data_IF_836768405506
#
_entry.id   IF_836768405506
#
_cell.length_a   1.000
_cell.length_b   1.000
_cell.length_c   1.000
_cell.angle_alpha   90.00
_cell.angle_beta   90.00
_cell.angle_gamma   90.00
#
_symmetry.space_group_name_H-M   'P 1'
#
loop_
_entity.id
_entity.type
_entity.pdbx_description
1 polymer ?
#
# COMPACT_ATOMS: atom_id res chain seq x y z
N UNK A 1 0.00 -83.27 -34.22
CA UNK A 1 -1.69 -83.02 -33.49
C UNK A 1 -1.52 -81.49 -33.17
N UNK A 2 -2.35 -80.76 -33.53
CA UNK A 2 -3.48 -80.81 -34.73
C UNK A 2 -3.70 -79.28 -34.94
N UNK A 3 -3.24 -78.99 -36.22
CA UNK A 3 -4.82 -77.99 -36.94
C UNK A 3 -5.07 -76.87 -35.81
N UNK A 4 -5.32 -75.68 -36.90
CA UNK A 4 -5.73 -75.29 -38.15
C UNK A 4 -5.91 -73.86 -38.03
N UNK A 5 -5.73 -73.18 -39.58
CA UNK A 5 -5.66 -71.73 -40.12
C UNK A 5 -6.99 -71.53 -40.43
N UNK A 6 -6.73 -70.29 -41.01
CA UNK A 6 -7.27 -69.03 -40.38
C UNK A 6 -8.95 -68.54 -40.78
N UNK A 7 -9.07 -66.77 -41.05
CA UNK A 7 -9.70 -66.22 -42.07
C UNK A 7 -9.96 -64.89 -41.55
N UNK A 8 -10.08 -64.34 -42.93
CA UNK A 8 -10.05 -62.95 -42.96
C UNK A 8 -11.14 -61.90 -42.46
N UNK A 9 -11.26 -60.36 -42.55
CA UNK A 9 -11.50 -59.32 -43.12
C UNK A 9 -12.49 -58.44 -42.22
N UNK A 10 -13.11 -57.20 -43.27
CA UNK A 10 -13.41 -56.09 -42.46
C UNK A 10 -13.14 -55.07 -41.53
N UNK A 11 -12.57 -53.72 -41.87
CA UNK A 11 -13.04 -52.76 -42.59
C UNK A 11 -13.61 -51.36 -42.24
N UNK A 12 -12.65 -50.27 -42.62
CA UNK A 12 -13.69 -48.98 -42.26
C UNK A 12 -13.25 -48.46 -41.37
N UNK A 13 -12.85 -47.04 -40.98
CA UNK A 13 -12.84 -45.78 -42.03
C UNK A 13 -13.61 -44.91 -40.88
N UNK A 14 -12.96 -43.27 -41.16
CA UNK A 14 -13.77 -42.20 -41.27
C UNK A 14 -13.12 -41.64 -39.81
N UNK A 15 -12.55 -40.89 -40.04
CA UNK A 15 -12.44 -39.11 -39.61
C UNK A 15 -12.83 -38.59 -38.19
N UNK A 16 -11.53 -37.92 -37.51
CA UNK A 16 -11.95 -36.90 -37.31
C UNK A 16 -11.68 -35.29 -37.36
N UNK A 17 -12.64 -34.63 -38.04
CA UNK A 17 -12.52 -33.54 -38.00
C UNK A 17 -13.18 -32.63 -37.16
N UNK A 18 -12.71 -31.45 -36.27
CA UNK A 18 -12.39 -31.16 -34.92
C UNK A 18 -12.46 -29.40 -35.42
N UNK A 19 -13.10 -28.31 -35.82
CA UNK A 19 -12.33 -27.07 -36.32
C UNK A 19 -13.06 -26.23 -35.24
N UNK A 20 -12.00 -25.25 -34.93
CA UNK A 20 -11.95 -23.80 -34.47
C UNK A 20 -13.77 -23.43 -34.36
N UNK A 21 -14.42 -23.19 -33.02
CA UNK A 21 -15.06 -22.39 -32.90
C UNK A 21 -14.93 -21.58 -31.03
N UNK A 22 -14.63 -20.74 -30.90
CA UNK A 22 -14.43 -20.11 -29.62
C UNK A 22 -13.70 -18.84 -29.36
N UNK A 23 -14.25 -17.78 -30.29
CA UNK A 23 -13.86 -16.20 -29.81
C UNK A 23 -14.87 -15.41 -30.45
N UNK A 24 -16.21 -15.01 -29.44
CA UNK A 24 -17.16 -14.32 -29.44
C UNK A 24 -17.67 -14.07 -28.23
N UNK A 25 -17.95 -12.97 -27.59
CA UNK A 25 -19.16 -12.12 -27.16
C UNK A 25 -18.89 -10.74 -26.66
N UNK A 26 -19.41 -9.70 -27.45
CA UNK A 26 -20.02 -8.43 -27.00
C UNK A 26 -21.12 -8.54 -26.89
N UNK A 27 -21.42 -8.00 -25.62
CA UNK A 27 -23.22 -7.19 -24.69
C UNK A 27 -24.38 -7.83 -25.34
N UNK A 28 -25.49 -8.01 -24.38
CA UNK A 28 -26.52 -7.40 -24.55
C UNK A 28 -27.33 -7.20 -23.42
N UNK A 29 -28.08 -6.71 -23.05
CA UNK A 29 -28.87 -6.51 -21.82
C UNK A 29 -30.82 -7.06 -21.62
N UNK A 30 -30.64 -6.99 -20.20
CA UNK A 30 -32.32 -6.73 -20.10
C UNK A 30 -33.21 -8.19 -19.15
N UNK A 31 -34.08 -8.46 -18.77
CA UNK A 31 -34.40 -9.32 -17.84
C UNK A 31 -35.33 -9.18 -16.28
N UNK A 32 -35.88 -8.27 -16.47
CA UNK A 32 -36.44 -7.42 -14.73
C UNK A 32 -37.63 -8.72 -14.79
N UNK A 33 -38.07 -8.75 -13.34
CA UNK A 33 -38.51 -8.84 -12.12
C UNK A 33 -38.81 -8.89 -10.72
N UNK A 34 -39.50 -8.15 -9.36
CA UNK A 34 -40.15 -7.57 -9.68
C UNK A 34 -41.18 -7.67 -8.16
N UNK A 35 -41.34 -6.35 -7.91
CA UNK A 35 -42.32 -6.04 -6.10
C UNK A 35 -41.36 -5.58 -5.46
N UNK A 36 -41.77 -4.11 -4.83
CA UNK A 36 -42.77 -3.51 -4.68
C UNK A 36 -42.89 -1.92 -4.01
N UNK A 37 -42.84 -0.98 -4.43
CA UNK A 37 -42.42 0.61 -3.83
C UNK A 37 -44.13 0.30 -2.91
N UNK A 38 -44.28 1.02 -1.78
CA UNK A 38 -45.06 1.73 -1.50
C UNK A 38 -44.43 3.39 -0.52
N UNK A 39 -44.63 4.37 -0.72
CA UNK A 39 -44.17 5.87 0.22
C UNK A 39 -45.05 6.18 1.36
N UNK A 40 -44.38 6.80 1.69
CA UNK A 40 -44.68 8.28 2.83
C UNK A 40 -44.24 8.87 3.18
N UNK A 41 -44.59 10.12 3.58
CA UNK A 41 -43.62 11.19 3.84
C UNK A 41 -43.72 12.15 5.11
N UNK A 42 -43.46 13.31 5.52
CA UNK A 42 -42.51 13.83 6.55
C UNK A 42 -43.36 14.72 7.41
N UNK A 43 -43.22 15.10 8.54
CA UNK A 43 -43.28 15.31 10.31
C UNK A 43 -44.15 14.76 10.33
N UNK A 44 -44.48 13.93 11.96
CA UNK A 44 -45.36 14.87 13.41
C UNK A 44 -44.80 14.49 14.23
N UNK A 45 -44.31 14.86 15.06
CA UNK A 45 -44.51 14.83 16.77
C UNK A 45 -43.58 13.34 17.21
N UNK A 46 -42.40 14.08 17.81
CA UNK A 46 -42.59 14.30 19.55
C UNK A 46 -41.45 15.62 20.07
N UNK A 47 -42.23 16.65 19.74
CA UNK A 47 -41.94 17.35 21.30
C UNK A 47 -40.94 17.05 22.52
N UNK A 48 -40.01 17.12 23.26
CA UNK A 48 -39.26 16.80 23.83
C UNK A 48 -38.69 17.94 24.68
N UNK A 49 -38.63 18.95 25.25
CA UNK A 49 -38.01 19.38 25.95
C UNK A 49 -37.13 19.07 26.75
N UNK A 50 -35.53 19.26 27.03
CA UNK A 50 -34.82 19.62 28.20
C UNK A 50 -34.31 20.61 27.89
N UNK A 51 -34.29 21.69 28.63
CA UNK A 51 -33.51 22.80 28.98
C UNK A 51 -32.09 22.40 29.54
N UNK A 52 -31.15 23.28 28.73
CA UNK A 52 -29.68 23.57 29.55
C UNK A 52 -29.36 24.92 28.75
N UNK A 53 -29.67 25.51 29.35
CA UNK A 53 -29.80 27.45 28.69
C UNK A 53 -28.51 27.78 29.81
N UNK A 54 -27.47 28.02 29.54
CA UNK A 54 -27.47 29.79 29.56
C UNK A 54 -25.59 29.97 28.85
N UNK A 55 -25.52 30.96 28.40
CA UNK A 55 -25.05 31.58 27.10
C UNK A 55 -23.36 31.09 26.97
N UNK A 56 -22.85 31.01 25.64
CA UNK A 56 -21.40 31.26 25.14
C UNK A 56 -21.61 33.05 24.91
N UNK A 57 -20.79 33.64 25.41
CA UNK A 57 -20.87 35.14 24.81
C UNK A 57 -19.56 35.25 23.90
N UNK A 58 -20.53 35.19 22.00
CA UNK A 58 -19.60 35.85 21.08
C UNK A 58 -18.67 37.05 21.53
N UNK A 59 -17.40 37.35 21.74
CA UNK A 59 -16.99 38.56 21.25
C UNK A 59 -15.17 38.47 21.86
N UNK A 60 -14.64 38.93 20.60
CA UNK A 60 -13.22 38.80 20.22
C UNK A 60 -12.68 38.11 19.26
N UNK A 61 -12.50 39.28 18.21
CA UNK A 61 -11.63 38.78 17.42
C UNK A 61 -10.15 38.52 18.39
N UNK A 62 -9.93 37.07 18.37
CA UNK A 62 -8.46 36.38 19.26
C UNK A 62 -7.70 36.38 18.50
N UNK A 63 -6.52 37.04 18.14
CA UNK A 63 -5.51 37.17 17.99
C UNK A 63 -4.56 36.38 19.16
N UNK A 64 -3.99 34.85 18.26
CA UNK A 64 -3.63 33.68 18.84
C UNK A 64 -2.81 34.10 20.17
N UNK A 65 -2.70 34.17 21.46
CA UNK A 65 -1.91 34.79 22.50
C UNK A 65 -0.01 33.77 22.27
N UNK A 66 -0.43 32.52 21.46
CA UNK A 66 0.55 31.87 21.20
C UNK A 66 1.95 32.10 20.27
N UNK A 67 1.55 33.26 19.54
CA UNK A 67 2.03 33.79 18.14
C UNK A 67 3.71 34.29 19.25
N UNK A 68 3.38 34.69 20.48
CA UNK A 68 4.37 35.23 21.02
C UNK A 68 5.65 34.88 21.87
N UNK A 69 5.13 33.13 21.82
CA UNK A 69 5.86 31.94 22.31
C UNK A 69 6.68 31.13 21.43
N UNK A 70 6.84 31.25 20.51
CA UNK A 70 7.38 30.84 19.36
C UNK A 70 8.65 31.24 19.85
N UNK A 71 10.03 30.23 19.58
CA UNK A 71 11.62 30.93 19.43
C UNK A 71 11.76 31.82 18.40
N UNK A 72 11.83 32.91 18.25
CA UNK A 72 12.33 33.89 17.38
C UNK A 72 13.85 33.68 17.33
N UNK A 73 14.39 32.66 17.01
CA UNK A 73 15.82 31.79 16.24
C UNK A 73 15.63 31.79 14.76
N UNK A 74 16.23 32.67 14.54
CA UNK A 74 17.37 33.36 13.46
C UNK A 74 16.44 32.14 12.26
N UNK A 75 15.85 33.34 11.32
CA UNK A 75 15.74 33.54 10.56
C UNK A 75 16.91 33.64 9.38
N UNK A 76 17.11 31.98 9.35
CA UNK A 76 18.00 31.89 7.81
C UNK A 76 17.77 30.53 7.10
N UNK A 77 17.20 30.58 5.77
CA UNK A 77 16.60 29.86 4.67
C UNK A 77 14.92 28.77 4.96
N UNK A 78 14.38 30.13 4.28
CA UNK A 78 13.30 29.49 3.77
C UNK A 78 12.10 27.84 4.62
N UNK A 79 11.56 28.73 6.01
CA UNK A 79 10.57 27.54 6.25
C UNK A 79 9.34 28.52 5.59
N UNK A 80 9.62 27.82 3.88
CA UNK A 80 8.46 28.00 3.04
C UNK A 80 6.70 27.36 3.73
N UNK A 81 6.07 28.12 4.40
CA UNK A 81 4.50 27.23 4.63
C UNK A 81 4.32 27.38 3.26
N UNK A 82 3.92 25.66 2.71
CA UNK A 82 3.27 26.14 1.35
C UNK A 82 1.67 25.39 1.77
N UNK A 83 0.77 25.17 0.72
CA UNK A 83 -0.52 24.70 1.15
C UNK A 83 -0.75 23.43 0.30
N UNK A 84 -1.03 22.35 0.75
CA UNK A 84 -1.67 20.96 0.48
C UNK A 84 -2.15 21.10 -1.16
N UNK A 85 -2.36 22.31 -1.95
CA UNK A 85 -2.85 22.21 -2.94
C UNK A 85 -1.67 22.53 -3.76
N UNK A 86 -0.98 23.15 -3.25
CA UNK A 86 0.72 23.03 -3.96
C UNK A 86 1.10 21.79 -4.20
N UNK A 87 1.54 21.29 -2.54
CA UNK A 87 2.28 20.13 -3.17
C UNK A 87 1.31 19.11 -4.02
N UNK A 88 -0.04 19.12 -4.14
CA UNK A 88 -0.65 18.54 -5.02
C UNK A 88 -0.49 18.22 -6.54
N UNK A 89 -0.20 19.60 -6.90
CA UNK A 89 -0.54 20.50 -8.37
C UNK A 89 1.14 20.15 -8.64
N UNK A 90 1.81 20.65 -8.06
CA UNK A 90 3.55 20.82 -8.48
C UNK A 90 4.64 19.51 -8.23
N UNK A 91 4.22 19.19 -6.33
CA UNK A 91 5.59 18.14 -5.75
C UNK A 91 4.67 17.06 -6.52
N UNK A 92 3.71 16.49 -5.83
CA UNK A 92 3.80 15.29 -6.39
C UNK A 92 4.01 14.63 -7.61
N UNK A 93 3.35 15.41 -8.80
CA UNK A 93 3.65 15.14 -9.92
C UNK A 93 4.51 14.78 -10.76
N UNK A 94 5.60 15.96 -9.81
CA UNK A 94 6.79 15.94 -10.50
C UNK A 94 7.82 14.44 -10.30
N UNK A 95 7.35 14.52 -8.45
CA UNK A 95 7.97 13.14 -7.74
C UNK A 95 7.29 11.69 -8.80
N UNK A 96 6.27 11.74 -9.06
CA UNK A 96 5.83 10.65 -9.87
C UNK A 96 5.88 10.11 -11.65
N UNK A 97 6.44 11.57 -12.10
CA UNK A 97 7.10 11.63 -13.21
C UNK A 97 8.48 10.92 -13.12
N UNK A 98 9.02 10.95 -12.27
CA UNK A 98 10.80 10.34 -11.61
C UNK A 98 10.83 8.86 -11.26
N UNK A 99 9.86 8.64 -11.28
CA UNK A 99 9.51 6.94 -10.34
C UNK A 99 9.73 6.01 -11.84
N UNK A 100 10.47 5.51 -11.56
CA UNK A 100 10.71 4.17 -12.39
C UNK A 100 10.00 2.49 -11.75
N UNK A 101 10.81 2.60 -10.65
CA UNK A 101 9.59 1.55 -10.14
C UNK A 101 9.49 1.56 -8.53
N UNK A 102 8.80 0.99 -7.43
CA UNK A 102 8.28 1.49 -6.01
C UNK A 102 9.67 0.51 -5.69
N UNK A 103 10.10 1.61 -4.74
CA UNK A 103 11.20 0.63 -3.73
C UNK A 103 10.89 0.51 -2.50
N UNK A 104 10.58 -0.61 -1.88
CA UNK A 104 10.11 -1.02 -0.72
C UNK A 104 11.65 -1.32 0.38
N UNK A 105 11.23 -0.90 1.61
CA UNK A 105 11.98 -0.79 2.70
C UNK A 105 11.09 -1.37 3.86
N UNK A 106 12.39 -2.93 3.88
CA UNK A 106 12.11 -3.72 4.90
C UNK A 106 13.17 -3.88 6.23
N UNK A 107 13.09 -3.29 7.49
CA UNK A 107 13.77 -2.94 8.49
C UNK A 107 15.03 -4.64 8.58
N UNK A 108 15.74 -4.34 8.40
CA UNK A 108 16.44 -5.74 8.49
C UNK A 108 17.13 -5.75 9.45
N UNK A 109 17.76 -6.74 9.98
CA UNK A 109 18.02 -7.17 11.31
C UNK A 109 19.97 -7.18 11.89
N UNK A 110 20.47 -6.89 10.60
CA UNK A 110 21.66 -5.76 10.55
C UNK A 110 21.86 -3.83 10.71
N UNK A 111 20.20 -3.90 10.84
CA UNK A 111 20.48 -2.55 10.31
C UNK A 111 20.60 -1.94 11.66
N UNK A 112 21.43 -0.76 11.91
CA UNK A 112 21.33 -0.37 13.38
C UNK A 112 20.43 0.49 13.82
N UNK A 113 18.89 0.70 13.21
CA UNK A 113 17.95 0.86 13.74
C UNK A 113 17.24 -0.27 14.18
N UNK A 114 17.15 -1.50 13.66
CA UNK A 114 16.86 -2.98 14.16
C UNK A 114 17.37 -2.90 15.41
N UNK A 115 18.74 -2.78 15.55
CA UNK A 115 19.50 -3.18 17.22
C UNK A 115 18.77 -2.04 18.27
N UNK A 116 19.20 -0.72 17.83
CA UNK A 116 18.36 0.38 18.63
C UNK A 116 16.91 -0.16 19.38
N UNK A 117 16.28 -0.66 18.17
CA UNK A 117 14.88 -1.11 18.48
C UNK A 117 14.80 -2.25 19.19
N UNK A 118 15.92 -3.07 19.31
CA UNK A 118 15.94 -4.07 20.16
C UNK A 118 16.23 -3.91 21.87
N UNK A 119 17.52 -3.17 21.75
CA UNK A 119 17.94 -2.54 22.88
C UNK A 119 16.94 -1.67 23.53
N UNK A 120 16.18 -0.79 22.98
CA UNK A 120 15.01 -0.04 23.92
C UNK A 120 13.76 -1.50 23.96
N UNK A 121 13.65 -2.02 23.22
CA UNK A 121 12.21 -2.99 23.52
C UNK A 121 13.10 -4.02 25.05
N UNK A 122 14.07 -4.72 25.11
CA UNK A 122 14.48 -5.04 26.24
C UNK A 122 14.36 -4.00 27.71
N UNK A 123 15.02 -3.03 27.36
CA UNK A 123 15.41 -1.89 28.73
C UNK A 123 13.81 -1.67 28.86
N UNK A 124 12.94 -1.29 28.27
CA UNK A 124 11.54 -0.86 28.76
C UNK A 124 10.74 -2.18 28.60
N UNK A 125 10.83 -3.40 28.52
CA UNK A 125 10.33 -4.44 28.60
C UNK A 125 8.82 -4.78 27.56
N UNK A 126 9.47 -4.53 26.59
CA UNK A 126 8.31 -4.53 25.58
C UNK A 126 8.19 -5.94 25.15
N UNK A 127 6.98 -6.13 24.67
CA UNK A 127 7.01 -7.38 24.19
C UNK A 127 7.57 -7.59 22.81
N UNK A 128 7.54 -9.06 22.42
CA UNK A 128 8.04 -9.15 21.29
C UNK A 128 6.79 -8.65 20.11
N UNK A 129 5.93 -9.03 20.51
CA UNK A 129 4.61 -8.70 19.00
C UNK A 129 4.83 -7.56 18.93
N UNK A 130 4.56 -6.02 19.88
CA UNK A 130 4.72 -4.75 19.55
C UNK A 130 6.12 -4.46 18.79
N UNK A 131 7.40 -5.32 19.23
CA UNK A 131 8.54 -4.73 18.17
C UNK A 131 8.52 -5.25 16.65
N UNK A 132 8.03 -6.04 16.78
CA UNK A 132 7.53 -6.96 15.54
C UNK A 132 6.56 -6.40 14.41
N UNK A 133 5.23 -5.39 15.36
CA UNK A 133 4.22 -4.96 15.11
C UNK A 133 5.02 -3.50 14.95
N UNK A 134 5.80 -2.94 15.36
CA UNK A 134 6.81 -1.71 14.66
C UNK A 134 7.77 -1.93 13.80
N UNK A 135 7.95 -3.07 13.64
CA UNK A 135 8.65 -2.91 11.79
C UNK A 135 7.89 -3.08 11.32
N UNK A 136 7.06 -4.18 11.18
CA UNK A 136 5.90 -4.14 10.03
C UNK A 136 5.70 -2.79 9.52
N UNK A 137 4.92 -2.03 10.16
CA UNK A 137 4.44 -0.43 9.97
C UNK A 137 5.89 0.12 9.66
N UNK A 138 6.92 -0.02 10.11
CA UNK A 138 8.07 0.55 9.46
C UNK A 138 8.80 0.00 8.22
N UNK A 139 7.96 -0.71 7.49
CA UNK A 139 8.07 -1.05 6.46
C UNK A 139 7.30 -0.56 5.31
N UNK A 140 7.00 -0.98 4.17
CA UNK A 140 6.58 -0.23 3.04
C UNK A 140 7.19 0.15 2.19
N UNK A 141 6.61 1.01 0.96
CA UNK A 141 7.04 1.48 -0.24
C UNK A 141 7.94 3.35 0.42
N UNK A 142 9.05 3.65 -0.28
CA UNK A 142 9.60 4.57 0.44
C UNK A 142 9.61 5.85 -0.36
N UNK A 143 9.23 5.47 -1.64
CA UNK A 143 8.60 6.81 -2.79
C UNK A 143 7.67 7.08 -2.18
N UNK A 144 6.88 6.17 -1.51
CA UNK A 144 5.55 6.90 -1.55
C UNK A 144 5.39 8.28 -0.20
N UNK A 145 4.53 8.47 0.14
CA UNK A 145 4.06 9.72 1.77
C UNK A 145 4.18 8.50 2.86
N UNK A 146 4.62 8.87 4.14
CA UNK A 146 4.98 8.37 5.20
C UNK A 146 3.60 9.13 6.03
N UNK A 147 3.09 7.83 6.90
CA UNK A 147 2.35 8.43 8.19
C UNK A 147 2.80 8.70 9.38
N UNK A 148 3.08 10.08 9.63
CA UNK A 148 3.29 10.00 11.39
C UNK A 148 2.05 9.99 12.38
N UNK A 149 1.94 8.90 13.21
CA UNK A 149 1.41 8.49 13.94
C UNK A 149 2.09 9.61 15.97
N UNK A 150 1.03 9.30 16.56
CA UNK A 150 1.57 10.20 17.91
C UNK A 150 2.36 8.09 18.69
N UNK A 151 1.48 7.26 18.60
CA UNK A 151 2.02 5.86 18.91
C UNK A 151 1.15 4.90 19.09
N UNK A 152 1.90 3.79 19.43
CA UNK A 152 1.32 2.56 19.15
C UNK A 152 -0.17 2.66 19.67
N UNK A 153 -1.26 1.49 19.09
CA UNK A 153 -2.43 1.20 20.09
C UNK A 153 -2.24 0.34 20.70
N UNK A 154 -3.05 0.09 22.18
CA UNK A 154 -3.21 -0.14 23.41
C UNK A 154 -3.12 -1.81 22.95
N UNK A 155 -3.19 -2.38 21.33
CA UNK A 155 -3.72 -3.39 20.93
C UNK A 155 -2.35 -3.83 20.73
N UNK A 156 -1.40 -3.09 20.48
CA UNK A 156 0.60 -3.83 19.98
C UNK A 156 1.07 -4.76 20.71
N UNK A 157 0.08 -5.23 21.55
CA UNK A 157 0.73 -6.59 22.44
C UNK A 157 0.11 -7.87 21.24
N UNK A 158 -0.46 -7.75 20.40
CA UNK A 158 -1.56 -8.99 19.72
C UNK A 158 -0.72 -9.06 18.52
N UNK A 159 -0.86 -10.64 17.82
CA UNK A 159 -0.25 -10.45 16.38
C UNK A 159 -1.30 -9.54 15.11
N UNK A 160 -0.23 -8.67 14.37
CA UNK A 160 -0.49 -7.77 13.43
C UNK A 160 -2.14 -7.72 12.60
N UNK A 161 -2.48 -8.80 12.20
CA UNK A 161 -3.65 -8.94 11.49
C UNK A 161 -4.84 -8.39 12.82
N UNK A 162 -4.98 -9.13 13.99
CA UNK A 162 -5.56 -9.30 15.50
C UNK A 162 -5.31 -7.73 16.04
N UNK A 163 -4.01 -6.92 15.72
CA UNK A 163 -4.05 -5.46 16.31
C UNK A 163 -4.83 -4.71 15.58
N UNK A 164 -4.48 -4.97 13.83
CA UNK A 164 -5.44 -3.78 12.84
C UNK A 164 -6.69 -3.94 13.27
N UNK A 165 -7.54 -5.65 13.01
CA UNK A 165 -8.82 -5.69 13.26
C UNK A 165 -9.31 -4.90 14.57
N UNK A 166 -8.38 -4.94 15.73
CA UNK A 166 -8.70 -3.89 17.33
C UNK A 166 -8.84 -2.59 17.39
N UNK A 167 -7.79 -1.99 16.45
CA UNK A 167 -7.18 -0.18 16.46
C UNK A 167 -7.84 0.08 15.68
N UNK A 168 -8.60 0.94 16.08
CA UNK A 168 -9.31 2.26 15.79
C UNK A 168 -9.08 2.82 14.69
N UNK A 169 -7.65 3.03 14.54
CA UNK A 169 -6.67 4.21 13.97
C UNK A 169 -6.22 3.01 12.71
N UNK A 170 -5.65 1.69 12.96
CA UNK A 170 -5.36 1.08 12.13
C UNK A 170 -6.49 0.18 10.78
N UNK A 171 -7.85 0.10 11.36
CA UNK A 171 -8.92 -0.30 10.69
C UNK A 171 -9.10 1.15 10.24
N UNK A 172 -9.27 2.37 10.08
CA UNK A 172 -9.95 3.08 9.44
C UNK A 172 -8.66 3.22 8.48
N UNK A 173 -7.38 3.22 8.60
CA UNK A 173 -6.27 3.64 7.65
C UNK A 173 -6.30 2.63 6.60
N UNK A 174 -6.39 1.07 7.11
CA UNK A 174 -6.60 0.00 6.41
C UNK A 174 -7.47 0.19 4.98
N UNK A 175 -9.08 0.91 5.86
CA UNK A 175 -10.19 0.99 4.83
C UNK A 175 -10.27 2.26 4.06
N UNK A 176 -8.96 3.63 4.36
CA UNK A 176 -9.18 4.75 4.10
C UNK A 176 -7.60 4.22 2.57
N UNK A 177 -6.54 3.80 2.67
CA UNK A 177 -5.48 3.54 1.87
C UNK A 177 -6.09 2.41 0.92
N UNK A 178 -7.18 1.74 1.20
CA UNK A 178 -7.25 0.51 0.09
C UNK A 178 -8.80 1.28 -1.04
N UNK A 179 -9.13 2.40 -0.10
CA UNK A 179 -9.92 3.40 -1.11
C UNK A 179 -9.48 3.77 -1.96
N UNK A 180 -8.17 4.15 -1.58
CA UNK A 180 -7.20 5.02 -3.05
C UNK A 180 -6.00 3.93 -3.68
N UNK A 181 -6.62 2.65 -3.77
CA UNK A 181 -5.53 1.44 -3.95
C UNK A 181 -4.12 0.99 -3.56
N UNK A 182 -3.99 1.58 -2.34
CA UNK A 182 -2.99 0.94 -1.23
C UNK A 182 -3.03 -0.26 -0.28
N UNK A 183 -2.29 -1.13 0.09
CA UNK A 183 -2.76 -1.51 1.03
C UNK A 183 -2.23 -1.21 2.07
N UNK A 184 -2.31 -1.50 3.55
CA UNK A 184 -1.46 -1.25 4.75
C UNK A 184 -0.36 -1.68 4.54
N UNK A 185 0.25 -2.77 4.46
CA UNK A 185 1.92 -2.71 3.43
C UNK A 185 2.09 -1.69 2.91
N UNK A 186 1.70 -1.02 1.75
CA UNK A 186 2.21 0.04 0.87
C UNK A 186 2.59 1.08 1.57
N UNK A 187 1.89 1.85 2.54
CA UNK A 187 2.44 2.57 3.42
C UNK A 187 3.19 2.54 4.72
N UNK A 188 4.34 3.05 4.61
CA UNK A 188 5.33 3.54 5.86
C UNK A 188 4.72 3.58 6.97
N UNK A 189 4.23 3.99 8.10
CA UNK A 189 3.51 4.33 9.44
C UNK A 189 4.80 3.99 10.41
N UNK A 190 5.17 5.33 10.57
CA UNK A 190 5.61 5.99 11.79
C UNK A 190 5.13 6.10 13.20
N UNK A 191 5.44 6.13 14.49
CA UNK A 191 4.89 7.14 15.47
C UNK A 191 5.99 7.62 15.92
N UNK A 192 5.51 9.15 16.65
CA UNK A 192 6.24 9.93 17.19
C UNK A 192 7.13 9.35 18.22
N UNK A 193 6.38 8.36 18.91
CA UNK A 193 6.81 7.45 20.18
C UNK A 193 6.49 5.62 19.73
N UNK A 194 7.58 5.32 19.18
CA UNK A 194 7.20 3.85 18.92
C UNK A 194 7.23 3.04 19.81
N UNK A 195 6.83 2.13 20.05
CA UNK A 195 6.82 1.09 21.26
C UNK A 195 6.20 1.27 22.43
N UNK A 196 5.75 2.76 22.84
CA UNK A 196 4.92 3.46 24.21
C UNK A 196 3.53 3.14 24.24
N UNK A 197 2.88 2.21 24.39
CA UNK A 197 1.31 2.60 25.05
C UNK A 197 1.05 3.34 25.62
N UNK A 198 0.02 4.22 25.44
CA UNK A 198 -0.55 4.74 26.46
C UNK A 198 -0.69 4.29 27.74
N UNK A 199 -0.96 2.89 27.96
CA UNK A 199 -0.52 2.00 29.25
C UNK A 199 0.57 1.99 29.89
N UNK A 200 1.63 2.16 28.47
CA UNK A 200 3.35 1.54 29.40
C UNK A 200 3.63 3.15 29.95
N UNK A 201 2.96 4.03 29.40
CA UNK A 201 3.64 5.12 29.46
C UNK A 201 2.90 5.95 30.76
N UNK A 202 1.44 5.50 31.23
CA UNK A 202 0.74 5.83 32.78
C UNK A 202 1.54 4.62 33.78
N UNK A 203 2.20 3.59 32.92
CA UNK A 203 2.49 2.63 34.29
C UNK A 203 3.83 3.40 35.02
N UNK A 204 4.98 4.01 34.14
CA UNK A 204 5.98 4.43 34.01
C UNK A 204 5.74 5.73 35.14
N UNK A 205 4.58 6.63 34.90
CA UNK A 205 4.44 7.91 35.08
C UNK A 205 3.78 7.60 36.72
N UNK A 206 3.20 6.36 37.18
CA UNK A 206 2.55 6.07 38.17
C UNK A 206 3.72 5.25 39.33
N UNK A 207 4.40 4.26 38.50
CA UNK A 207 5.44 3.58 39.64
C UNK A 207 6.72 4.01 39.48
N UNK A 208 7.32 4.95 38.69
CA UNK A 208 8.51 5.31 38.34
C UNK A 208 9.21 6.84 38.37
N UNK A 209 10.41 7.02 39.01
CA UNK A 209 10.50 8.51 39.02
C UNK A 209 10.21 9.51 37.74
N UNK A 210 10.25 10.46 37.21
CA UNK A 210 10.20 11.26 37.00
C UNK A 210 11.18 11.76 35.74
N UNK A 211 12.06 11.55 36.10
CA UNK A 211 13.30 10.89 35.26
C UNK A 211 13.25 9.94 34.17
N UNK A 212 12.88 8.77 34.61
CA UNK A 212 12.61 7.80 34.18
C UNK A 212 11.48 7.83 32.65
N UNK A 213 10.38 8.92 32.98
CA UNK A 213 9.43 9.26 31.96
C UNK A 213 10.17 9.94 30.79
N UNK A 214 11.17 10.85 30.95
CA UNK A 214 11.77 11.96 29.90
C UNK A 214 12.92 10.85 29.20
N UNK A 215 13.27 9.89 29.94
CA UNK A 215 14.37 9.28 29.39
C UNK A 215 13.53 8.10 28.34
N UNK A 216 12.49 7.26 28.76
CA UNK A 216 11.51 6.71 27.86
C UNK A 216 11.14 7.45 26.82
N UNK A 217 10.61 8.69 26.64
CA UNK A 217 9.95 9.55 25.97
C UNK A 217 11.45 10.31 25.02
N UNK A 218 12.76 10.34 25.27
CA UNK A 218 13.64 11.09 24.84
C UNK A 218 14.25 9.82 23.66
N UNK A 219 14.15 8.43 24.58
CA UNK A 219 14.92 7.08 23.81
C UNK A 219 13.84 7.07 22.74
N UNK A 220 12.41 6.49 22.97
CA UNK A 220 11.80 6.58 22.07
C UNK A 220 11.76 7.32 20.84
N UNK A 221 11.42 8.69 20.86
CA UNK A 221 11.69 9.79 19.75
C UNK A 221 13.16 9.70 19.39
N UNK A 222 14.02 9.14 19.83
CA UNK A 222 15.81 8.88 19.31
C UNK A 222 15.12 7.71 17.84
N UNK A 223 14.64 6.68 18.13
CA UNK A 223 13.74 5.99 16.98
C UNK A 223 13.20 6.73 15.53
N UNK A 224 12.23 7.14 16.54
CA UNK A 224 11.44 8.24 15.02
C UNK A 224 12.72 8.85 14.61
N UNK A 225 13.63 9.61 14.93
CA UNK A 225 14.61 10.88 14.06
C UNK A 225 15.69 9.45 13.26
N UNK A 226 15.86 8.29 14.41
CA UNK A 226 17.09 7.39 13.14
C UNK A 226 15.69 6.30 12.05
N UNK A 227 15.11 6.24 12.19
CA UNK A 227 13.68 5.90 11.35
C UNK A 227 13.64 6.92 10.18
N UNK A 228 13.08 8.12 10.46
CA UNK A 228 13.40 9.25 9.25
C UNK A 228 14.72 9.50 8.66
N UNK A 229 15.34 9.41 9.47
CA UNK A 229 17.22 9.38 8.64
C UNK A 229 17.26 8.48 7.79
N UNK A 230 16.74 7.14 8.20
CA UNK A 230 17.32 5.88 7.24
C UNK A 230 16.13 5.74 5.88
N UNK A 231 15.29 6.24 6.26
CA UNK A 231 13.71 6.28 5.19
C UNK A 231 13.68 7.44 4.29
N UNK A 232 13.99 8.99 4.62
CA UNK A 232 14.75 9.94 4.00
C UNK A 232 13.35 10.04 3.27
N UNK A 233 11.79 10.17 3.45
CA UNK A 233 10.44 10.45 3.13
C UNK A 233 10.59 11.75 2.63
N UNK A 234 9.99 11.95 1.37
CA UNK A 234 10.12 13.12 0.37
C UNK A 234 8.67 13.98 0.94
N UNK A 235 7.49 12.85 1.19
CA UNK A 235 6.67 13.45 1.81
C UNK A 235 6.08 12.91 3.70
N UNK A 236 5.69 13.22 4.18
CA UNK A 236 5.45 12.97 5.48
C UNK A 236 4.08 13.48 5.84
N UNK A 237 2.73 12.76 5.87
CA UNK A 237 1.67 13.15 6.42
C UNK A 237 2.17 12.93 8.03
N UNK A 238 1.48 14.10 8.60
CA UNK A 238 1.74 14.19 10.98
C UNK A 238 0.51 14.24 11.28
N UNK A 239 -0.02 13.36 12.00
CA UNK A 239 -1.48 12.99 12.42
C UNK A 239 -0.94 13.11 13.54
N UNK A 240 -0.16 13.50 14.24
CA UNK A 240 0.52 13.36 15.74
C UNK A 240 -0.26 14.46 16.27
N UNK A 241 -1.08 15.50 17.27
CA UNK A 241 -1.08 16.21 17.88
C UNK A 241 -0.44 16.77 19.12
N UNK A 242 0.32 15.90 19.56
CA UNK A 242 0.61 16.19 21.45
C UNK A 242 1.56 16.25 21.87
N UNK A 243 2.76 16.50 21.10
CA UNK A 243 3.66 17.61 21.32
C UNK A 243 3.64 19.10 21.73
N UNK A 244 2.32 19.53 22.65
CA UNK A 244 2.28 20.44 22.93
C UNK A 244 1.96 20.66 24.35
N UNK A 245 2.75 21.77 25.13
CA UNK A 245 2.93 21.84 26.61
C UNK A 245 1.52 21.52 27.39
N UNK A 246 0.45 21.56 26.65
CA UNK A 246 -0.48 21.07 27.50
C UNK A 246 -1.30 19.74 27.64
N UNK A 247 -0.41 19.01 26.82
CA UNK A 247 -0.89 17.42 26.92
C UNK A 247 -1.07 16.69 27.90
N UNK A 248 -2.17 16.49 28.99
CA UNK A 248 -2.25 15.80 30.07
C UNK A 248 -1.38 14.56 30.22
N UNK A 249 -1.50 13.95 28.94
CA UNK A 249 -1.28 12.98 29.09
C UNK A 249 0.15 12.29 28.60
N UNK A 250 0.78 13.04 27.65
CA UNK A 250 2.39 13.10 27.39
C UNK A 250 2.89 13.98 27.54
N UNK A 251 2.91 15.02 28.35
CA UNK A 251 3.54 16.00 28.88
C UNK A 251 3.86 17.00 27.90
N UNK A 252 4.72 17.59 28.24
CA UNK A 252 5.39 18.64 27.06
C UNK A 252 6.82 17.66 26.74
N UNK A 253 7.19 17.71 26.07
CA UNK A 253 8.32 17.19 25.06
C UNK A 253 9.56 18.32 24.21
N UNK A 254 10.47 18.15 25.26
CA UNK A 254 11.53 19.25 24.38
C UNK A 254 12.13 18.86 23.32
N UNK A 255 11.57 18.57 22.35
CA UNK A 255 12.46 18.60 21.09
C UNK A 255 12.09 19.79 20.29
N UNK A 256 12.98 20.12 19.01
CA UNK A 256 12.54 21.14 18.18
C UNK A 256 12.71 20.08 17.21
N UNK A 257 12.51 19.28 16.73
CA UNK A 257 11.83 18.69 15.51
C UNK A 257 10.71 17.81 15.84
N UNK A 258 10.51 17.07 17.01
CA UNK A 258 8.88 16.62 17.42
C UNK A 258 8.06 17.79 17.63
N UNK A 259 8.32 19.13 17.58
CA UNK A 259 7.92 20.60 17.49
C UNK A 259 6.93 21.11 16.17
N UNK A 260 8.18 20.43 14.96
CA UNK A 260 8.13 20.74 13.52
C UNK A 260 7.23 19.40 13.48
N UNK A 261 7.70 18.38 13.40
CA UNK A 261 6.60 17.32 13.30
C UNK A 261 4.79 17.23 13.86
N UNK A 262 4.75 18.66 15.13
CA UNK A 262 3.63 18.56 15.21
C UNK A 262 2.41 18.83 14.54
N UNK A 263 1.47 18.27 14.63
CA UNK A 263 0.04 18.65 13.76
C UNK A 263 -0.76 19.18 14.63
N UNK A 264 -1.92 19.94 14.54
CA UNK A 264 -3.13 20.57 15.15
C UNK A 264 -4.13 20.40 14.30
N UNK A 265 -5.43 20.90 14.26
CA UNK A 265 -7.09 21.03 14.36
C UNK A 265 -6.91 22.62 12.84
N UNK A 266 -6.38 23.17 13.35
CA UNK A 266 -6.10 24.95 12.96
C UNK A 266 -5.07 24.43 11.76
N UNK A 267 -3.80 24.14 12.05
CA UNK A 267 -2.93 23.36 10.65
C UNK A 267 -3.52 22.94 9.39
N UNK A 268 -4.21 21.54 10.44
CA UNK A 268 -5.06 20.77 9.21
C UNK A 268 -6.06 21.29 8.42
N UNK A 269 -7.19 22.03 8.96
CA UNK A 269 -7.95 23.23 8.63
C UNK A 269 -7.78 24.46 7.51
N UNK A 270 -6.29 24.83 7.89
CA UNK A 270 -5.63 25.74 6.73
C UNK A 270 -5.04 24.73 5.69
N UNK A 271 -4.66 23.37 5.63
CA UNK A 271 -4.08 22.52 4.60
C UNK A 271 -2.56 22.86 4.96
N UNK A 272 -1.82 23.72 5.62
CA UNK A 272 -0.56 23.81 5.89
C UNK A 272 0.32 22.33 5.63
N UNK A 273 1.29 22.88 4.99
CA UNK A 273 2.59 22.02 4.57
C UNK A 273 3.63 22.73 4.90
N UNK A 274 4.76 22.25 5.78
CA UNK A 274 5.86 22.98 6.22
C UNK A 274 7.05 22.02 5.82
N UNK A 275 8.09 22.57 5.51
CA UNK A 275 9.49 21.84 5.11
C UNK A 275 9.95 21.68 6.54
N UNK A 276 10.68 20.54 6.12
CA UNK A 276 11.39 19.73 7.28
C UNK A 276 12.71 19.60 6.53
N UNK A 277 14.06 20.27 7.46
CA UNK A 277 15.34 19.17 7.38
C UNK A 277 15.58 18.33 8.17
N UNK A 278 15.91 17.54 7.97
CA UNK A 278 16.47 15.85 8.88
C UNK A 278 17.71 15.73 8.02
N UNK A 279 18.93 15.91 8.84
CA UNK A 279 20.13 15.60 8.35
C UNK A 279 20.86 15.95 7.05
N UNK A 280 20.21 17.08 6.65
CA UNK A 280 20.65 17.50 4.86
C UNK A 280 19.36 16.87 3.87
N UNK A 281 18.83 15.70 4.41
CA UNK A 281 17.45 15.63 3.69
C UNK A 281 15.85 16.44 3.95
N UNK A 282 15.49 17.11 2.53
CA UNK A 282 14.48 18.22 2.97
C UNK A 282 12.94 17.33 3.14
N UNK A 283 11.96 17.24 3.50
CA UNK A 283 10.86 16.37 3.83
C UNK A 283 9.67 17.67 3.78
N UNK A 284 8.58 17.22 2.96
CA UNK A 284 7.16 17.80 2.98
C UNK A 284 6.51 17.63 3.80
N UNK A 285 6.04 17.81 5.01
CA UNK A 285 5.83 17.85 6.37
C UNK A 285 3.78 18.39 6.12
N UNK A 286 2.89 17.46 5.66
CA UNK A 286 1.44 17.49 5.76
C UNK A 286 0.97 17.91 7.00
N UNK A 287 -0.30 18.55 7.39
CA UNK A 287 -0.45 18.62 8.62
C UNK A 287 -1.91 17.86 8.59
N UNK A 288 -2.16 16.75 9.23
CA UNK A 288 -2.89 16.25 9.50
C UNK A 288 -3.86 15.67 10.89
N UNK A 289 -5.07 15.23 11.30
CA UNK A 289 -5.39 14.93 12.45
C UNK A 289 -5.52 13.59 12.79
N UNK A 290 -5.46 12.77 13.95
CA UNK A 290 -5.23 11.54 14.51
C UNK A 290 -6.64 11.04 13.76
N UNK A 291 -6.56 9.99 13.41
CA UNK A 291 -7.95 9.20 12.96
C UNK A 291 -8.59 9.02 13.62
N UNK A 292 -8.10 8.37 15.05
CA UNK A 292 -8.69 8.40 16.22
C UNK A 292 -9.62 9.46 16.57
N UNK A 293 -9.13 10.78 16.28
CA UNK A 293 -10.09 11.35 17.18
C UNK A 293 -11.54 11.65 16.33
N UNK A 294 -11.06 11.85 15.27
CA UNK A 294 -12.25 12.67 14.10
C UNK A 294 -13.30 11.05 14.05
N UNK A 295 -13.15 9.88 14.23
CA UNK A 295 -13.69 8.82 14.08
C UNK A 295 -14.49 8.46 15.54
N UNK A 296 -14.05 9.49 16.37
CA UNK A 296 -14.59 8.83 18.12
C UNK A 296 -15.37 10.09 18.39
N UNK A 297 -14.77 11.41 17.65
CA UNK A 297 -15.53 13.28 18.34
C UNK A 297 -16.03 13.48 17.18
N UNK A 298 -15.55 13.83 15.67
CA UNK A 298 -16.20 14.74 14.65
C UNK A 298 -15.84 14.20 13.88
N UNK A 299 -16.59 13.81 13.23
CA UNK A 299 -17.29 13.00 11.73
C UNK A 299 -17.63 14.18 10.82
N UNK A 300 -17.22 15.16 11.49
CA UNK A 300 -17.51 16.16 9.97
C UNK A 300 -15.60 16.51 9.86
N UNK A 301 -14.91 16.57 10.41
CA UNK A 301 -14.02 16.26 10.26
C UNK A 301 -12.96 15.10 9.61
N UNK A 302 -13.83 13.98 9.59
CA UNK A 302 -13.08 12.46 9.17
C UNK A 302 -13.50 12.29 7.78
N UNK A 303 -14.33 13.22 6.91
CA UNK A 303 -14.57 13.67 5.39
C UNK A 303 -13.54 14.31 5.06
N UNK A 304 -13.17 15.38 6.27
CA UNK A 304 -12.08 16.29 5.67
C UNK A 304 -10.62 15.75 5.59
N UNK A 305 -10.23 14.92 6.66
CA UNK A 305 -9.55 13.57 6.85
C UNK A 305 -8.91 12.66 5.58
N UNK A 306 -10.36 11.88 5.31
CA UNK A 306 -10.30 11.23 4.04
C UNK A 306 -9.82 11.70 2.79
N UNK A 307 -10.33 13.19 2.39
CA UNK A 307 -10.62 13.94 1.71
C UNK A 307 -8.55 14.17 1.02
N UNK A 308 -8.14 14.47 2.90
CA UNK A 308 -6.46 14.79 2.95
C UNK A 308 -5.58 13.50 2.32
N UNK A 309 -6.26 12.52 2.80
CA UNK A 309 -5.47 11.02 2.67
C UNK A 309 -5.66 11.20 0.75
N UNK A 310 -7.08 10.98 0.43
CA UNK A 310 -7.28 11.22 -0.90
C UNK A 310 -6.36 11.69 -1.93
N UNK A 311 -6.30 13.05 -1.55
CA UNK A 311 -5.31 14.23 -2.00
C UNK A 311 -3.83 13.81 -2.10
N UNK A 312 -3.34 12.87 -0.72
CA UNK A 312 -1.92 13.04 -1.01
C UNK A 312 -1.59 11.87 -0.83
N UNK A 313 -2.16 10.38 -1.03
CA UNK A 313 -1.83 9.02 -1.07
C UNK A 313 -2.51 8.91 -2.81
N UNK A 314 -3.88 9.35 -3.08
CA UNK A 314 -4.68 8.80 -4.19
C UNK A 314 -3.52 8.41 -5.47
N UNK A 315 -3.16 9.68 -5.67
CA UNK A 315 -1.85 10.00 -7.01
C UNK A 315 -1.01 8.65 -7.13
N UNK A 316 -0.67 7.97 -5.74
CA UNK A 316 0.51 7.32 -5.66
C UNK A 316 0.19 5.96 -5.93
N UNK A 317 -1.73 5.62 -5.46
CA UNK A 317 -2.26 4.03 -5.49
C UNK A 317 -2.53 3.87 -6.94
N UNK A 318 -2.73 5.42 -7.73
CA UNK A 318 -3.38 5.42 -9.16
C UNK A 318 -2.18 5.41 -9.89
N UNK A 319 -1.26 5.53 -9.41
CA UNK A 319 0.22 5.04 -10.59
C UNK A 319 0.79 3.41 -9.95
N UNK A 320 0.51 3.33 -8.97
CA UNK A 320 1.05 2.00 -8.43
C UNK A 320 0.14 1.04 -9.08
N UNK A 321 -1.07 1.22 -9.08
CA UNK A 321 -2.55 -0.02 -9.80
C UNK A 321 -2.17 0.06 -11.09
N UNK A 322 -1.92 1.11 -11.95
CA UNK A 322 -1.62 0.80 -13.17
C UNK A 322 -0.28 0.25 -13.49
N UNK A 323 0.93 0.47 -12.64
CA UNK A 323 2.20 0.16 -13.23
C UNK A 323 1.47 -1.59 -12.68
N UNK A 324 1.14 -1.94 -12.13
CA UNK A 324 1.07 -3.71 -10.98
C UNK A 324 0.51 -4.19 -12.37
N UNK A 325 -1.10 -3.55 -13.63
CA UNK A 325 -1.47 -3.76 -14.24
C UNK A 325 -1.08 -3.88 -15.32
N UNK A 326 0.22 -3.21 -15.54
CA UNK A 326 0.23 -2.93 -16.91
C UNK A 326 1.24 -4.24 -16.79
N UNK A 327 2.05 -4.50 -15.77
CA UNK A 327 3.16 -5.64 -15.54
C UNK A 327 2.78 -6.87 -15.69
N UNK A 328 1.10 -6.92 -15.35
CA UNK A 328 0.36 -8.16 -15.15
C UNK A 328 0.04 -8.57 -16.74
N UNK A 329 0.07 -7.45 -17.52
CA UNK A 329 -0.50 -7.78 -18.83
C UNK A 329 0.40 -8.00 -19.79
N UNK A 330 2.04 -7.37 -19.47
CA UNK A 330 2.98 -7.83 -20.08
C UNK A 330 3.34 -9.33 -19.76
N UNK A 331 3.09 -9.87 -18.58
CA UNK A 331 3.48 -11.26 -18.09
C UNK A 331 2.15 -11.99 -18.97
N UNK A 332 1.20 -11.88 -18.63
CA UNK A 332 0.08 -12.41 -19.52
C UNK A 332 0.40 -12.81 -21.04
N UNK A 333 0.47 -11.49 -21.81
CA UNK A 333 1.24 -11.13 -23.45
C UNK A 333 2.48 -12.19 -23.31
N UNK A 334 3.08 -12.10 -22.67
CA UNK A 334 4.20 -13.21 -22.78
C UNK A 334 4.01 -14.85 -22.76
N UNK A 335 2.86 -15.32 -21.69
CA UNK A 335 2.72 -16.33 -21.54
C UNK A 335 1.64 -16.64 -22.96
N UNK A 336 0.77 -15.89 -23.47
CA UNK A 336 0.43 -16.57 -24.56
C UNK A 336 0.92 -16.29 -25.50
N UNK A 337 1.97 -15.56 -25.55
CA UNK A 337 2.90 -15.70 -27.22
C UNK A 337 3.64 -17.07 -27.07
N UNK A 338 4.18 -17.31 -25.45
CA UNK A 338 4.85 -18.78 -25.90
C UNK A 338 4.27 -19.82 -25.60
N UNK A 339 2.84 -19.57 -25.16
CA UNK A 339 1.84 -20.94 -26.02
C UNK A 339 1.73 -21.03 -27.82
N UNK A 340 1.46 -19.67 -28.01
CA UNK A 340 1.74 -19.53 -29.57
C UNK A 340 2.56 -20.56 -30.42
N UNK A 341 3.97 -19.56 -29.56
CA UNK A 341 5.14 -20.84 -30.21
C UNK A 341 5.24 -22.03 -29.68
N UNK A 342 4.87 -22.82 -28.99
CA UNK A 342 4.61 -23.93 -29.05
C UNK A 342 3.76 -24.62 -29.39
N UNK A 343 2.67 -24.11 -29.66
CA UNK A 343 1.23 -24.67 -30.92
C UNK A 343 2.03 -24.62 -32.03
N UNK A 344 2.95 -24.00 -32.39
CA UNK A 344 3.19 -23.67 -34.02
C UNK A 344 4.43 -24.65 -34.08
N UNK A 345 5.36 -25.13 -33.13
CA UNK A 345 6.39 -25.70 -33.17
C UNK A 345 5.53 -27.16 -33.22
N UNK A 346 4.28 -27.42 -32.29
CA UNK A 346 4.06 -28.48 -32.25
C UNK A 346 3.19 -28.74 -34.16
N UNK A 347 2.59 -27.81 -34.29
CA UNK A 347 1.74 -28.12 -35.94
C UNK A 347 3.20 -28.52 -37.05
N UNK A 348 4.33 -27.55 -36.62
CA UNK A 348 5.16 -27.78 -37.83
C UNK A 348 5.63 -29.13 -38.02
N UNK A 349 5.82 -29.96 -36.74
CA UNK A 349 6.41 -31.30 -36.42
C UNK A 349 5.31 -32.39 -37.23
N UNK A 350 4.09 -31.99 -36.67
CA UNK A 350 2.95 -32.64 -37.34
C UNK A 350 2.90 -32.79 -38.87
N UNK A 351 3.09 -31.46 -38.98
CA UNK A 351 3.06 -31.25 -41.18
C UNK A 351 4.55 -32.23 -41.10
N UNK A 352 5.46 -31.79 -40.63
CA UNK A 352 6.36 -32.53 -41.00
C UNK A 352 6.52 -34.33 -41.49
N UNK A 353 5.83 -34.90 -40.46
CA UNK A 353 5.45 -35.79 -39.82
C UNK A 353 4.47 -36.96 -40.88
N UNK A 354 3.29 -36.03 -41.67
CA UNK A 354 2.67 -35.71 -42.52
C UNK A 354 2.75 -35.67 -44.09
N UNK A 355 4.21 -35.25 -43.95
CA UNK A 355 4.41 -34.92 -45.25
C UNK A 355 5.48 -36.40 -45.79
N UNK A 356 6.05 -36.96 -44.61
CA UNK A 356 6.74 -38.45 -44.53
C UNK A 356 6.22 -39.30 -44.98
N UNK A 357 5.07 -39.18 -44.63
CA UNK A 357 3.89 -40.19 -44.44
C UNK A 357 3.28 -40.31 -45.89
N UNK A 358 3.18 -39.46 -46.46
CA UNK A 358 2.73 -38.66 -47.48
C UNK A 358 3.77 -39.51 -49.26
N UNK A 359 4.66 -39.08 -48.71
CA UNK A 359 5.67 -39.56 -49.71
C UNK A 359 6.16 -41.42 -49.54
N UNK A 360 5.70 -41.81 -48.57
CA UNK A 360 5.92 -43.19 -47.80
C UNK A 360 4.54 -43.81 -48.96
N UNK A 361 3.60 -43.09 -48.89
CA UNK A 361 2.22 -43.40 -49.80
C UNK A 361 2.26 -43.11 -51.57
N UNK A 362 3.45 -42.42 -51.56
CA UNK A 362 3.49 -41.89 -53.23
C UNK A 362 2.66 -40.90 -53.98
N UNK A 363 2.27 -40.03 -53.08
CA UNK A 363 0.67 -39.11 -52.43
C UNK A 363 2.04 -37.49 -53.52
N UNK A 364 1.19 -36.81 -54.46
CA UNK A 364 2.53 -35.63 -54.53
C UNK A 364 2.02 -34.16 -53.29
N UNK A 365 3.78 -33.92 -53.58
CA UNK A 365 3.70 -33.13 -52.14
C UNK A 365 2.25 -31.55 -52.74
N UNK A 366 1.80 -31.59 -51.66
CA UNK A 366 1.20 -29.88 -51.80
C UNK A 366 1.79 -28.60 -51.82
N UNK A 367 1.19 -28.02 -52.54
CA UNK A 367 2.13 -26.39 -52.97
C UNK A 367 2.42 -25.67 -51.86
N UNK A 368 2.00 -25.94 -51.02
CA UNK A 368 2.07 -25.52 -49.22
C UNK A 368 3.30 -25.77 -48.61
N UNK A 369 4.22 -26.91 -49.17
CA UNK A 369 5.18 -27.73 -48.30
C UNK A 369 5.96 -26.45 -47.81
N UNK A 370 6.48 -25.14 -48.91
CA UNK A 370 7.44 -24.44 -48.90
C UNK A 370 7.12 -23.55 -47.35
N UNK A 371 5.85 -23.41 -47.25
CA UNK A 371 5.79 -22.66 -45.98
C UNK A 371 6.16 -23.26 -45.01
N UNK A 372 6.20 -24.35 -44.54
CA UNK A 372 6.39 -24.87 -43.41
C UNK A 372 8.15 -25.29 -43.13
N UNK A 373 9.13 -25.16 -44.15
CA UNK A 373 10.41 -24.58 -44.38
C UNK A 373 10.70 -23.54 -43.46
N UNK A 374 9.85 -22.67 -44.38
CA UNK A 374 10.48 -20.81 -44.13
C UNK A 374 10.19 -20.38 -42.56
N UNK A 375 8.48 -21.50 -42.24
CA UNK A 375 8.27 -21.04 -40.66
C UNK A 375 9.22 -21.49 -40.01
N UNK A 376 10.00 -23.07 -40.30
CA UNK A 376 10.99 -23.31 -39.11
C UNK A 376 11.97 -22.97 -38.81
N UNK A 377 12.15 -22.60 -40.08
CA UNK A 377 13.57 -21.16 -40.19
C UNK A 377 13.41 -20.30 -39.58
N UNK A 378 11.99 -19.30 -39.77
CA UNK A 378 12.21 -18.05 -38.51
C UNK A 378 12.14 -18.48 -37.27
N UNK A 379 11.96 -19.77 -36.76
CA UNK A 379 11.38 -20.31 -35.48
C UNK A 379 12.98 -19.98 -35.52
N UNK A 380 13.55 -20.91 -35.26
CA UNK A 380 14.98 -21.40 -35.03
C UNK A 380 16.21 -19.93 -35.28
N UNK A 381 15.68 -19.15 -36.12
CA UNK A 381 16.24 -17.84 -36.16
C UNK A 381 16.30 -17.12 -35.01
N UNK A 382 14.89 -17.12 -34.16
CA UNK A 382 14.38 -16.14 -32.90
C UNK A 382 14.94 -17.33 -31.78
N UNK A 383 15.31 -18.31 -32.20
CA UNK A 383 16.28 -18.95 -30.95
C UNK A 383 17.99 -18.38 -30.36
N UNK A 384 18.07 -18.03 -31.72
CA UNK A 384 19.91 -17.53 -31.82
C UNK A 384 20.48 -16.29 -31.29
N UNK A 385 19.37 -15.22 -31.33
CA UNK A 385 18.72 -14.17 -30.54
C UNK A 385 18.16 -14.01 -29.19
N UNK A 386 19.11 -14.75 -28.41
CA UNK A 386 18.56 -14.01 -27.07
C UNK A 386 17.18 -13.78 -26.18
N UNK A 387 16.13 -14.82 -25.94
CA UNK A 387 15.08 -13.97 -25.42
C UNK A 387 14.13 -15.50 -25.09
N UNK A 388 14.44 -16.74 -25.41
CA UNK A 388 13.40 -17.47 -24.89
C UNK A 388 14.30 -19.02 -24.59
N UNK A 389 14.73 -18.94 -23.28
CA UNK A 389 15.38 -20.27 -22.39
C UNK A 389 13.93 -20.66 -21.74
N UNK A 390 13.30 -22.08 -22.58
CA UNK A 390 12.38 -22.41 -21.53
C UNK A 390 12.76 -24.05 -20.78
N UNK A 391 13.46 -23.28 -20.10
CA UNK A 391 13.59 -24.48 -18.73
C UNK A 391 12.68 -24.65 -18.17
N UNK A 392 11.92 -25.78 -18.21
CA UNK A 392 10.62 -25.60 -17.00
C UNK A 392 11.51 -26.12 -15.59
N UNK A 393 11.34 -25.43 -15.04
CA UNK A 393 11.77 -25.30 -13.09
C UNK A 393 11.23 -25.44 -11.99
N UNK A 394 10.54 -26.69 -11.80
CA UNK A 394 10.77 -26.99 -10.19
C UNK A 394 9.63 -26.23 -9.86
N UNK A 395 8.50 -27.11 -9.17
CA UNK A 395 7.85 -27.22 -8.13
C UNK A 395 8.78 -28.44 -7.31
N UNK A 396 9.19 -27.45 -6.25
CA UNK A 396 9.48 -27.85 -5.36
C UNK A 396 8.45 -28.33 -4.25
N UNK A 397 7.71 -29.38 -4.14
CA UNK A 397 7.08 -29.32 -2.96
C UNK A 397 7.96 -29.17 -1.56
N UNK A 398 7.98 -28.44 -0.92
CA UNK A 398 8.43 -28.71 0.92
C UNK A 398 7.38 -29.62 1.50
N UNK A 399 7.82 -30.58 1.69
CA UNK A 399 7.10 -31.45 2.51
C UNK A 399 8.57 -31.72 3.53
N UNK A 400 8.70 -30.87 4.36
CA UNK A 400 8.58 -31.64 5.77
C UNK A 400 9.17 -30.47 7.12
#
# INVERSE_FOLDING_TARGET
MSQSVPIHDAGIDATLQGSLAGLSLTDHETGNTGKKFTPLNPFEDLTGTSKWNNPVRKDGCGINPFELFLPQSVASERDSVQSVANLVRDVIPEHLSGLREPRRFTLHETDELYIQGQSFKRKWEISEASFLNWKRLLSGLIDFPVLLLLNPSNWDYLPFEEMVDNSTTLCWLEGTFAGEGLGLDDVIICDSFPMITDDLLMHVNEHMEPAKLEELRRESFALTKASLALIKPRILLSCQCCTKPENEKWGAFKDTLAQRLCSSVVSFREGRVQVVDIDGHRMQVVRGVHPQYVVQYDFALEERLAGLFARVFGPFGTWYSRRVATQQALRDAITVTQGLVASLRLQIRLHANLRQQAAEDGLEEPVAAELGVELKALLEECKGNHLIDVSFGGIKESVL
#
